data_IF_773560603498
#
_entry.id   IF_773560603498
#
_cell.length_a   1.000
_cell.length_b   1.000
_cell.length_c   1.000
_cell.angle_alpha   90.00
_cell.angle_beta   90.00
_cell.angle_gamma   90.00
#
_symmetry.space_group_name_H-M   'P 1'
#
loop_
_entity.id
_entity.type
_entity.pdbx_description
1 polymer ?
#
# COMPACT_ATOMS: atom_id res chain seq x y z
N UNK A 1 -17.94 -5.94 13.11
CA UNK A 1 -16.35 -5.88 13.51
C UNK A 1 -15.98 -4.75 12.42
N UNK A 2 -14.96 -3.77 13.27
CA UNK A 2 -14.89 -2.68 12.33
C UNK A 2 -13.02 -3.11 12.46
N UNK A 3 -12.24 -2.69 11.42
CA UNK A 3 -11.15 -2.62 11.45
C UNK A 3 -10.45 -1.06 11.74
N UNK A 4 -9.42 -0.94 12.19
CA UNK A 4 -9.25 0.58 12.06
C UNK A 4 -7.71 0.79 11.78
N UNK A 5 -7.10 1.61 11.09
CA UNK A 5 -5.52 2.07 10.88
C UNK A 5 -5.61 3.07 12.01
N UNK A 6 -3.81 2.97 12.74
CA UNK A 6 -3.53 4.14 13.47
C UNK A 6 -2.29 4.04 13.68
N UNK A 7 -1.82 5.70 13.66
CA UNK A 7 -0.12 5.48 14.20
C UNK A 7 -0.18 6.01 15.49
N UNK A 8 0.90 6.06 16.06
CA UNK A 8 0.92 5.58 17.59
C UNK A 8 2.63 5.72 17.90
N UNK A 9 3.34 6.72 19.02
CA UNK A 9 4.30 6.87 19.27
C UNK A 9 4.51 5.43 20.22
N UNK A 10 6.03 4.89 19.89
CA UNK A 10 6.54 3.69 20.94
C UNK A 10 7.32 4.76 22.06
N UNK A 11 7.43 3.85 23.13
CA UNK A 11 7.88 4.41 24.70
C UNK A 11 9.09 5.15 24.40
N UNK A 12 9.71 5.15 22.66
CA UNK A 12 11.47 5.95 22.29
C UNK A 12 10.99 6.32 21.73
N UNK A 13 9.63 7.22 21.64
CA UNK A 13 9.70 7.93 20.85
C UNK A 13 9.49 8.39 19.42
N UNK A 14 9.06 6.78 18.91
CA UNK A 14 9.26 6.71 16.98
C UNK A 14 8.13 6.61 17.30
N UNK A 15 7.20 6.75 15.59
CA UNK A 15 5.81 6.18 15.40
C UNK A 15 6.15 5.12 14.48
N UNK A 16 4.94 4.04 14.85
CA UNK A 16 4.79 2.86 13.91
C UNK A 16 2.64 3.08 13.09
N UNK A 17 2.98 2.07 12.63
CA UNK A 17 1.56 1.50 12.14
C UNK A 17 1.04 0.32 13.00
N UNK A 18 -0.16 0.67 12.89
CA UNK A 18 -1.32 -0.14 14.25
C UNK A 18 -2.33 -0.44 13.13
N UNK A 19 -2.94 -1.92 13.58
CA UNK A 19 -4.14 -1.99 12.75
C UNK A 19 -4.63 -2.59 14.37
N UNK A 20 -5.86 -1.98 14.66
CA UNK A 20 -6.75 -2.23 15.64
C UNK A 20 -8.16 -3.33 15.09
N UNK A 21 -8.78 -4.12 15.51
CA UNK A 21 -10.14 -4.81 15.54
C UNK A 21 -11.56 -3.89 16.82
N UNK A 22 -12.30 -3.67 16.54
CA UNK A 22 -13.71 -3.67 17.46
C UNK A 22 -14.57 -3.74 16.88
N UNK A 23 -15.51 -3.36 18.23
CA UNK A 23 -17.04 -3.85 17.79
C UNK A 23 -17.81 -2.32 18.07
N UNK A 24 -18.55 -2.02 17.15
CA UNK A 24 -19.46 -0.82 17.07
C UNK A 24 -20.66 -1.37 18.09
N UNK A 25 -20.64 -0.55 19.19
CA UNK A 25 -22.33 -0.75 19.68
C UNK A 25 -22.40 0.96 20.42
N UNK A 26 -23.68 0.98 20.51
CA UNK A 26 -24.67 2.18 20.73
C UNK A 26 -23.80 3.58 20.76
N UNK A 27 -23.15 3.74 19.47
CA UNK A 27 -21.98 4.65 19.24
C UNK A 27 -20.72 4.65 19.63
N UNK A 28 -20.39 3.96 20.02
CA UNK A 28 -19.30 3.37 21.05
C UNK A 28 -18.32 2.44 20.56
N UNK A 29 -17.22 2.24 20.28
CA UNK A 29 -16.07 1.14 20.21
C UNK A 29 -15.62 0.44 20.85
N UNK A 30 -16.21 -0.54 21.38
CA UNK A 30 -16.20 -1.78 22.31
C UNK A 30 -15.41 -3.02 21.81
N UNK A 31 -14.61 -3.49 23.26
CA UNK A 31 -14.23 -5.07 22.15
C UNK A 31 -12.70 -4.65 21.73
N UNK A 32 -11.96 -2.93 21.92
CA UNK A 32 -10.72 -3.13 20.81
C UNK A 32 -10.10 -4.00 21.64
N UNK A 33 -9.20 -4.71 20.22
CA UNK A 33 -8.30 -5.23 20.43
C UNK A 33 -7.09 -4.61 19.07
N UNK A 34 -5.69 -4.61 19.87
CA UNK A 34 -4.67 -4.35 18.70
C UNK A 34 -4.08 -5.84 18.08
N UNK A 35 -4.28 -5.75 16.73
CA UNK A 35 -4.35 -6.79 16.40
C UNK A 35 -2.54 -6.81 15.71
N UNK A 36 -1.97 -6.18 15.22
CA UNK A 36 -0.97 -5.78 14.02
C UNK A 36 0.01 -4.61 14.63
N UNK A 37 1.01 -4.56 14.98
CA UNK A 37 1.97 -3.67 15.12
C UNK A 37 3.09 -3.74 13.82
N UNK A 38 3.22 -2.57 13.41
CA UNK A 38 4.61 -2.73 12.11
C UNK A 38 5.48 -2.62 12.62
N UNK A 39 6.51 -3.49 12.02
CA UNK A 39 7.89 -3.18 12.93
C UNK A 39 8.35 -2.40 11.19
N UNK A 40 8.29 -0.72 11.58
CA UNK A 40 8.61 -0.16 10.66
C UNK A 40 8.42 1.68 11.72
N UNK A 41 9.14 1.46 12.27
CA UNK A 41 9.47 2.72 13.54
C UNK A 41 10.27 3.89 12.83
N UNK A 42 10.02 5.13 12.59
CA UNK A 42 9.90 6.30 12.44
C UNK A 42 9.95 7.24 12.92
N UNK A 43 10.60 8.26 13.07
CA UNK A 43 10.91 9.64 13.50
C UNK A 43 9.51 10.86 13.42
N UNK A 44 9.20 10.76 12.43
CA UNK A 44 8.08 11.54 11.65
C UNK A 44 7.22 10.90 11.27
N UNK A 45 6.31 10.79 11.66
CA UNK A 45 4.39 9.99 11.25
C UNK A 45 4.39 10.26 9.55
N UNK A 46 4.94 10.08 8.41
CA UNK A 46 4.82 10.55 7.11
C UNK A 46 4.79 8.95 6.63
N UNK A 47 4.79 9.03 5.13
CA UNK A 47 4.56 7.90 4.56
C UNK A 47 3.99 6.57 5.28
N UNK A 48 2.71 6.54 6.25
CA UNK A 48 2.48 5.62 6.51
C UNK A 48 1.49 4.59 5.75
N UNK A 49 1.93 4.52 4.55
CA UNK A 49 0.49 3.62 3.71
C UNK A 49 -0.82 3.71 4.59
N UNK A 50 -1.51 2.92 5.54
CA UNK A 50 -2.43 2.60 6.19
C UNK A 50 -4.00 2.12 5.32
N UNK A 51 -3.32 2.05 4.54
CA UNK A 51 -5.19 1.15 3.43
C UNK A 51 -5.23 -0.23 3.99
N UNK A 52 -6.42 -0.18 4.35
CA UNK A 52 -6.95 -2.06 4.37
C UNK A 52 -7.95 -2.04 3.11
N UNK A 53 -7.76 -3.45 3.13
CA UNK A 53 -9.05 -4.21 2.13
C UNK A 53 -8.56 -5.94 2.24
N UNK A 54 -10.01 -6.36 2.06
CA UNK A 54 -10.38 -7.85 2.22
C UNK A 54 -10.16 -8.87 1.07
N UNK A 55 -9.49 -9.68 0.94
CA UNK A 55 -9.40 -10.80 -0.08
C UNK A 55 -10.56 -11.54 0.22
N UNK A 56 -11.08 -12.03 -1.04
CA UNK A 56 -12.42 -13.34 -0.94
C UNK A 56 -12.19 -14.43 0.10
N UNK A 57 -10.99 -14.97 0.15
CA UNK A 57 -10.71 -15.71 1.45
C UNK A 57 -10.69 -15.14 2.60
N UNK A 58 -11.43 -14.14 2.72
CA UNK A 58 -12.00 -13.71 4.41
C UNK A 58 -10.24 -12.91 4.91
N UNK A 59 -9.25 -13.24 4.55
CA UNK A 59 -7.77 -12.54 4.56
C UNK A 59 -8.08 -11.29 4.47
N UNK A 60 -6.84 -10.22 5.23
CA UNK A 60 -7.23 -8.76 5.11
C UNK A 60 -5.83 -8.41 4.13
N UNK A 61 -5.38 -7.39 3.73
CA UNK A 61 -4.33 -7.06 3.18
C UNK A 61 -4.22 -5.37 3.97
N UNK A 62 -2.70 -5.02 4.53
CA UNK A 62 -2.49 -3.36 4.84
C UNK A 62 -1.50 -3.12 4.54
N UNK A 63 -1.41 -1.70 3.84
CA UNK A 63 -0.34 -1.26 3.41
C UNK A 63 0.65 -0.30 4.56
N UNK A 64 1.55 -0.45 4.16
CA UNK A 64 2.85 0.30 4.83
C UNK A 64 3.87 0.73 4.37
N UNK A 65 3.87 2.22 3.97
CA UNK A 65 4.33 2.99 3.24
C UNK A 65 5.89 2.88 3.77
N UNK A 66 7.07 3.76 2.79
CA UNK A 66 8.72 3.44 3.21
C UNK A 66 9.13 4.64 4.42
N UNK A 67 8.35 5.15 5.24
CA UNK A 67 8.45 5.98 6.10
C UNK A 67 9.93 7.50 5.62
N UNK A 68 9.59 7.28 3.96
CA UNK A 68 9.79 8.65 3.33
C UNK A 68 11.81 8.73 3.71
N UNK A 69 11.82 8.61 5.09
CA UNK A 69 13.84 8.53 5.11
C UNK A 69 14.26 7.06 5.72
N UNK A 70 13.19 6.02 5.02
CA UNK A 70 13.89 4.82 5.22
C UNK A 70 13.45 4.03 3.88
N UNK A 71 13.89 4.36 2.77
CA UNK A 71 13.65 4.30 1.43
C UNK A 71 13.87 3.15 1.51
N UNK A 72 14.98 2.77 1.21
CA UNK A 72 16.30 1.72 1.11
C UNK A 72 15.79 0.59 1.74
N UNK A 73 15.00 0.47 2.98
CA UNK A 73 14.50 -0.37 3.62
C UNK A 73 13.23 -1.14 2.97
N UNK A 74 12.61 -0.20 2.15
CA UNK A 74 11.54 -1.08 0.99
C UNK A 74 12.02 -2.45 0.56
N UNK A 75 13.10 -2.75 0.27
CA UNK A 75 13.55 -3.93 -0.33
C UNK A 75 13.86 -4.99 0.43
N UNK A 76 13.86 -4.66 1.86
CA UNK A 76 14.58 -5.49 2.72
C UNK A 76 12.93 -6.42 3.52
N UNK A 77 13.12 -7.85 3.52
CA UNK A 77 12.07 -8.51 4.10
C UNK A 77 12.37 -8.51 5.53
N UNK A 78 13.15 -8.00 6.36
CA UNK A 78 13.06 -8.02 7.26
C UNK A 78 12.18 -6.98 8.30
N UNK A 79 11.61 -6.20 7.64
CA UNK A 79 10.48 -4.73 8.11
C UNK A 79 9.55 -4.58 7.23
N UNK A 80 9.00 -4.09 7.60
CA UNK A 80 7.16 -3.54 7.15
C UNK A 80 7.23 -1.98 6.71
N UNK A 81 8.51 -1.45 6.69
CA UNK A 81 8.81 -0.52 5.35
C UNK A 81 8.57 -0.56 3.93
N UNK A 82 7.66 -0.14 3.38
CA UNK A 82 7.79 -0.39 2.04
C UNK A 82 6.52 -1.63 1.23
N UNK A 83 5.37 -2.27 2.37
CA UNK A 83 4.97 -3.57 1.97
C UNK A 83 3.61 -3.38 2.08
N UNK A 84 2.97 -4.64 1.40
CA UNK A 84 1.92 -4.58 1.43
C UNK A 84 1.72 -6.49 2.50
N UNK A 85 1.11 -5.83 3.52
CA UNK A 85 0.95 -6.95 4.76
C UNK A 85 -0.33 -7.91 4.38
N UNK A 86 -0.29 -9.27 4.88
CA UNK A 86 -1.33 -10.39 4.68
C UNK A 86 -1.66 -10.80 5.98
N UNK A 87 -2.79 -10.71 6.60
CA UNK A 87 -3.14 -11.08 7.93
C UNK A 87 -4.55 -11.52 8.06
N UNK A 88 -4.64 -13.15 8.69
CA UNK A 88 -6.21 -12.95 9.38
C UNK A 88 -6.56 -12.03 10.02
N UNK A 89 -8.22 -12.02 9.73
CA UNK A 89 -8.78 -11.16 10.71
C UNK A 89 -8.48 -10.91 12.30
N UNK A 90 -7.50 -12.17 12.65
CA UNK A 90 -7.38 -12.14 14.05
C UNK A 90 -6.01 -11.34 14.68
N UNK A 91 -5.44 -11.10 13.26
CA UNK A 91 -3.90 -10.73 12.99
C UNK A 91 -2.51 -11.72 13.48
N UNK A 92 -3.34 -13.08 13.21
CA UNK A 92 -2.53 -14.03 12.69
C UNK A 92 -1.70 -14.39 11.67
N UNK A 93 -0.93 -14.76 11.08
CA UNK A 93 -0.04 -14.79 9.97
C UNK A 93 -1.16 -16.17 8.85
N UNK A 94 -1.57 -15.79 7.82
CA UNK A 94 -1.81 -17.09 7.27
C UNK A 94 -0.22 -17.64 6.61
N UNK A 95 -0.74 -19.30 6.73
CA UNK A 95 0.17 -20.34 6.35
C UNK A 95 0.58 -20.35 5.17
N UNK A 96 0.22 -19.70 3.98
CA UNK A 96 0.66 -19.55 2.63
C UNK A 96 0.52 -18.13 2.09
N UNK A 97 1.23 -17.49 2.97
CA UNK A 97 1.96 -16.07 2.44
C UNK A 97 3.13 -16.43 1.92
N UNK A 98 3.67 -15.67 0.95
CA UNK A 98 4.86 -16.11 0.14
C UNK A 98 6.11 -15.96 0.94
N UNK A 99 6.33 -15.52 2.49
CA UNK A 99 7.67 -15.51 2.83
C UNK A 99 7.51 -16.22 4.14
N UNK A 100 6.61 -16.50 4.49
CA UNK A 100 6.69 -17.90 5.65
C UNK A 100 7.86 -18.77 5.81
N UNK A 101 8.13 -19.40 4.95
CA UNK A 101 9.73 -20.51 4.64
C UNK A 101 10.73 -19.54 4.66
N UNK A 102 10.63 -18.33 4.25
CA UNK A 102 12.16 -17.66 4.04
C UNK A 102 12.83 -17.01 5.39
N UNK A 103 14.02 -17.63 5.32
CA UNK A 103 15.25 -17.26 6.47
C UNK A 103 14.94 -15.56 6.36
N UNK A 104 14.89 -14.99 8.04
CA UNK A 104 14.91 -13.73 7.73
C UNK A 104 14.18 -12.75 7.54
N UNK A 105 12.80 -13.40 6.91
CA UNK A 105 11.97 -12.43 6.55
C UNK A 105 11.17 -12.40 7.50
N UNK A 106 9.95 -11.30 7.53
CA UNK A 106 8.63 -11.17 8.03
C UNK A 106 7.62 -12.27 7.57
N UNK A 107 7.10 -13.06 8.15
CA UNK A 107 6.38 -14.25 7.60
C UNK A 107 4.44 -13.04 6.97
N UNK A 108 4.62 -12.51 7.50
CA UNK A 108 2.89 -11.26 7.12
C UNK A 108 3.35 -10.25 5.86
N UNK A 109 4.75 -10.65 5.39
CA UNK A 109 4.60 -9.85 4.42
C UNK A 109 4.14 -10.54 3.10
N UNK A 110 3.14 -9.73 2.33
CA UNK A 110 2.53 -10.10 0.51
C UNK A 110 3.30 -9.71 -0.38
N UNK A 111 3.57 -8.21 -0.43
CA UNK A 111 4.50 -8.03 -1.55
C UNK A 111 5.26 -6.68 -1.15
N UNK A 112 7.05 -6.57 -1.32
CA UNK A 112 7.77 -5.91 -1.16
C UNK A 112 8.32 -4.79 -2.49
N UNK A 113 8.65 -3.40 -1.89
CA UNK A 113 9.16 -2.18 -2.68
C UNK A 113 8.51 -1.34 -3.01
N UNK A 114 7.63 -1.08 -2.08
CA UNK A 114 6.63 -0.09 -2.01
C UNK A 114 6.88 1.53 -2.06
N UNK A 115 6.36 2.03 -1.76
CA UNK A 115 7.07 3.87 -1.53
C UNK A 115 6.00 4.22 -0.51
N UNK A 116 4.79 5.06 -1.27
CA UNK A 116 3.54 5.29 -0.22
C UNK A 116 2.30 5.23 -1.06
N UNK A 117 1.93 3.73 -0.41
CA UNK A 117 0.56 3.13 -1.09
C UNK A 117 -0.50 4.31 -0.40
N UNK A 118 -1.59 4.57 -0.82
CA UNK A 118 -2.84 5.80 -1.05
C UNK A 118 -3.60 4.73 -1.35
N UNK A 119 -3.75 4.09 -2.34
CA UNK A 119 -4.81 3.44 -2.63
C UNK A 119 -5.00 1.92 -2.23
N UNK A 120 -5.68 1.22 -2.37
CA UNK A 120 -5.68 -0.23 -2.29
C UNK A 120 -7.72 -0.68 -2.57
N UNK A 121 -7.55 -1.70 -3.50
CA UNK A 121 -8.89 -2.15 -4.34
C UNK A 121 -8.88 -3.61 -4.45
N UNK A 122 -9.23 -4.78 -3.74
CA UNK A 122 -9.47 -5.58 -3.77
C UNK A 122 -10.75 -6.16 -4.38
N UNK A 123 -10.48 -6.72 -5.74
CA UNK A 123 -12.06 -7.21 -6.69
C UNK A 123 -12.42 -8.25 -6.39
N UNK A 124 -13.74 -8.64 -6.98
CA UNK A 124 -14.70 -10.00 -6.60
C UNK A 124 -13.87 -11.10 -6.68
N UNK A 125 -12.91 -11.28 -8.18
CA UNK A 125 -12.33 -12.06 -8.92
C UNK A 125 -10.73 -12.11 -8.01
N UNK A 126 -10.83 -11.60 -6.80
CA UNK A 126 -9.66 -11.74 -5.91
C UNK A 126 -8.24 -11.05 -6.36
N UNK A 127 -8.42 -10.46 -7.85
CA UNK A 127 -7.23 -9.20 -8.14
C UNK A 127 -7.06 -8.08 -7.41
N UNK A 128 -5.71 -7.32 -6.90
CA UNK A 128 -5.63 -6.46 -6.24
C UNK A 128 -4.96 -5.05 -6.99
N UNK A 129 -5.27 -4.19 -6.82
CA UNK A 129 -5.14 -2.82 -7.45
C UNK A 129 -4.50 -1.78 -5.90
N UNK A 130 -3.69 -1.30 -6.25
CA UNK A 130 -2.96 -0.30 -5.34
C UNK A 130 -2.62 0.72 -6.51
N UNK A 131 -2.50 2.36 -5.77
CA UNK A 131 -1.95 3.12 -6.34
C UNK A 131 -0.75 4.16 -5.23
N UNK A 132 0.35 4.19 -5.38
CA UNK A 132 1.57 5.13 -4.07
C UNK A 132 2.17 6.27 -5.15
N UNK A 133 2.40 7.29 -4.32
CA UNK A 133 2.97 8.30 -4.65
C UNK A 133 4.03 7.80 -5.16
N UNK A 134 4.80 8.28 -6.12
CA UNK A 134 6.25 8.92 -6.04
C UNK A 134 6.76 9.96 -5.78
N UNK A 135 8.24 9.94 -6.18
CA UNK A 135 8.69 11.36 -5.66
C UNK A 135 8.36 12.30 -6.19
N UNK A 136 9.65 13.40 -7.17
CA UNK A 136 9.03 14.12 -8.04
C UNK A 136 8.56 13.50 -9.32
N UNK A 137 7.30 13.19 -9.49
CA UNK A 137 6.55 12.58 -10.80
C UNK A 137 7.11 11.00 -10.57
N UNK A 138 6.34 10.03 -11.03
CA UNK A 138 6.49 8.47 -10.99
C UNK A 138 5.33 7.78 -9.73
N UNK A 139 4.23 8.60 -9.76
CA UNK A 139 3.13 7.90 -8.80
C UNK A 139 2.83 6.55 -9.75
N UNK A 140 2.70 5.59 -9.50
CA UNK A 140 2.37 4.66 -10.35
C UNK A 140 0.93 3.73 -9.56
N UNK A 141 0.29 2.88 -10.09
CA UNK A 141 -0.89 2.16 -10.45
C UNK A 141 -0.68 1.10 -10.82
N UNK A 142 -0.16 -0.27 -10.08
CA UNK A 142 0.11 -1.50 -9.58
C UNK A 142 -1.47 -2.56 -9.87
N UNK A 143 -0.83 -3.61 -10.42
CA UNK A 143 -1.39 -4.59 -10.05
C UNK A 143 -0.73 -5.63 -9.11
N UNK A 144 -1.21 -6.03 -7.90
CA UNK A 144 -0.47 -6.76 -6.74
C UNK A 144 -0.22 -7.88 -7.08
N UNK A 145 0.51 -8.63 -6.70
CA UNK A 145 0.67 -10.15 -6.77
C UNK A 145 1.51 -10.48 -5.15
N UNK A 146 1.18 -11.97 -5.12
CA UNK A 146 2.22 -12.39 -3.61
C UNK A 146 3.56 -12.81 -4.30
N UNK A 147 4.27 -12.11 -3.07
CA UNK A 147 5.86 -12.49 -3.13
C UNK A 147 6.32 -11.35 -4.15
N UNK A 148 5.97 -10.59 -4.61
CA UNK A 148 6.46 -9.45 -5.93
C UNK A 148 7.08 -7.99 -5.24
N UNK A 149 8.18 -7.90 -6.10
CA UNK A 149 9.20 -6.86 -5.83
C UNK A 149 8.48 -5.68 -6.81
N UNK A 150 8.24 -4.45 -6.29
CA UNK A 150 7.52 -3.29 -7.06
C UNK A 150 8.59 -2.29 -7.21
N UNK A 151 10.04 -2.46 -6.47
CA UNK A 151 11.20 -1.61 -7.11
C UNK A 151 11.50 -0.67 -6.42
N UNK A 152 10.99 0.13 -5.50
CA UNK A 152 11.12 0.58 -5.00
C UNK A 152 12.29 0.24 -3.94
N UNK A 153 13.25 1.80 -3.83
CA UNK A 153 13.63 2.80 -4.42
C UNK A 153 14.56 2.41 -5.41
N UNK A 154 14.92 1.31 -5.67
CA UNK A 154 16.32 0.57 -6.99
C UNK A 154 15.40 1.12 -8.33
N UNK A 155 14.35 0.96 -8.53
CA UNK A 155 13.77 1.55 -9.90
C UNK A 155 12.58 2.71 -9.59
N UNK A 156 12.33 3.57 -10.46
CA UNK A 156 11.59 4.78 -10.38
C UNK A 156 11.52 5.68 -11.39
N UNK A 157 10.07 6.33 -11.99
CA UNK A 157 10.00 6.81 -12.93
C UNK A 157 10.08 8.78 -12.40
N UNK A 158 10.14 8.87 -11.31
CA UNK A 158 10.52 9.87 -10.38
C UNK A 158 12.05 10.30 -9.86
N UNK A 159 11.90 11.51 -9.72
CA UNK A 159 13.11 12.25 -9.30
C UNK A 159 13.49 12.80 -7.41
N UNK A 160 14.37 12.76 -6.99
CA UNK A 160 14.03 13.38 -5.51
C UNK A 160 13.49 14.76 -5.40
N UNK A 161 13.02 15.36 -4.58
CA UNK A 161 12.20 16.62 -4.36
C UNK A 161 13.94 17.43 -4.89
N UNK A 162 14.66 17.27 -4.29
CA UNK A 162 15.86 18.40 -4.49
C UNK A 162 16.22 18.51 -5.86
N UNK A 163 15.83 17.70 -6.90
CA UNK A 163 16.33 17.47 -8.60
C UNK A 163 17.36 15.94 -8.53
N UNK A 164 17.90 15.62 -7.47
CA UNK A 164 18.90 14.21 -8.03
C UNK A 164 18.08 13.33 -8.29
N UNK A 165 19.06 12.49 -8.69
CA UNK A 165 18.86 11.06 -9.40
C UNK A 165 18.84 10.43 -8.37
N UNK A 166 17.39 9.58 -8.24
CA UNK A 166 17.32 8.65 -6.88
C UNK A 166 17.86 7.24 -7.53
N UNK A 167 17.57 6.53 -9.20
CA UNK A 167 17.63 5.78 -9.68
C UNK A 167 18.37 6.07 -10.94
N UNK A 168 19.31 5.05 -11.67
CA UNK A 168 18.99 5.60 -12.73
C UNK A 168 18.23 4.85 -13.88
N UNK A 169 17.69 3.90 -12.90
CA UNK A 169 17.29 2.97 -13.67
C UNK A 169 14.80 2.52 -13.39
N UNK A 170 14.95 2.47 -14.44
CA UNK A 170 13.23 2.29 -14.71
C UNK A 170 12.89 1.27 -14.79
N UNK A 171 13.19 0.34 -14.75
CA UNK A 171 12.97 -1.42 -14.92
C UNK A 171 14.57 -2.31 -14.76
N UNK A 172 14.27 -3.02 -13.96
CA UNK A 172 15.09 -4.13 -13.69
C UNK A 172 14.11 -5.69 -13.52
N UNK A 173 15.27 -6.57 -14.00
CA UNK A 173 15.30 -7.91 -13.71
C UNK A 173 14.46 -8.14 -12.66
N UNK A 174 13.04 -9.05 -11.91
CA UNK A 174 12.34 -9.48 -10.68
C UNK A 174 11.97 -8.64 -10.22
N UNK A 175 11.70 -7.33 -10.46
CA UNK A 175 11.08 -5.95 -10.62
C UNK A 175 9.74 -5.90 -10.90
N UNK A 176 8.22 -5.71 -10.41
CA UNK A 176 7.21 -5.12 -11.50
C UNK A 176 7.06 -4.04 -11.70
N UNK A 177 6.34 -3.63 -12.94
CA UNK A 177 6.62 -2.25 -13.68
C UNK A 177 4.97 -2.15 -13.29
N UNK A 178 4.64 -1.01 -13.27
CA UNK A 178 3.34 0.03 -13.05
C UNK A 178 2.34 -0.36 -14.09
N UNK A 179 1.30 -1.04 -14.28
CA UNK A 179 0.17 -0.72 -15.08
C UNK A 179 0.29 0.85 -15.87
N UNK A 180 0.02 2.28 -15.25
CA UNK A 180 0.19 2.91 -15.09
C UNK A 180 1.52 3.70 -14.35
N UNK A 181 1.88 5.41 -15.15
CA UNK A 181 2.49 5.49 -13.79
C UNK A 181 2.54 7.05 -14.63
N UNK A 182 2.05 8.25 -13.80
CA UNK A 182 2.32 9.72 -14.20
C UNK A 182 3.75 10.55 -13.60
N UNK A 183 3.66 11.01 -14.47
CA UNK A 183 5.05 12.03 -15.22
C UNK A 183 4.20 13.52 -15.58
N UNK A 184 3.79 14.90 -14.76
CA UNK A 184 4.29 14.75 -13.43
C UNK A 184 3.37 14.11 -12.72
N UNK A 185 3.82 14.00 -11.21
CA UNK A 185 2.71 13.68 -10.16
C UNK A 185 1.56 14.11 -10.26
N UNK A 186 0.48 13.29 -9.89
CA UNK A 186 -0.78 13.84 -9.70
C UNK A 186 -1.00 13.74 -8.41
N UNK A 187 -0.30 13.21 -7.00
CA UNK A 187 -0.49 13.01 -6.07
C UNK A 187 -1.59 12.22 -5.39
N UNK A 188 -1.57 11.08 -5.61
CA UNK A 188 -2.95 10.18 -5.47
C UNK A 188 -3.12 10.19 -4.29
N UNK A 189 -4.38 10.01 -4.07
CA UNK A 189 -4.79 9.89 -2.46
C UNK A 189 -5.96 8.62 -2.08
N UNK A 190 -6.37 8.36 -2.95
CA UNK A 190 -8.05 7.11 -3.01
C UNK A 190 -7.81 6.90 -4.17
N UNK A 191 -8.73 5.73 -3.92
CA UNK A 191 -9.32 5.21 -5.33
C UNK A 191 -10.42 3.83 -5.04
N UNK A 192 -11.21 3.75 -6.28
CA UNK A 192 -12.62 2.96 -6.04
C UNK A 192 -12.61 2.46 -7.50
N UNK A 193 -13.42 1.17 -7.25
CA UNK A 193 -13.44 0.62 -8.43
C UNK A 193 -15.00 0.89 -9.08
N UNK A 194 -15.31 1.46 -9.80
CA UNK A 194 -16.51 1.82 -9.98
C UNK A 194 -17.04 1.03 -11.43
N UNK A 195 -18.51 0.24 -11.08
CA UNK A 195 -19.12 -0.68 -11.56
C UNK A 195 -20.69 -0.44 -12.30
N UNK A 196 -20.96 1.17 -11.46
CA UNK A 196 -22.06 1.50 -11.40
C UNK A 196 -22.70 1.71 -13.08
N UNK A 197 -23.90 2.16 -12.86
CA UNK A 197 -24.67 2.52 -14.23
C UNK A 197 -25.05 3.94 -14.21
N UNK A 198 -24.82 4.80 -13.51
CA UNK A 198 -25.36 6.13 -13.24
C UNK A 198 -24.13 6.95 -14.10
N UNK A 199 -22.84 6.27 -14.08
CA UNK A 199 -22.14 7.24 -15.15
C UNK A 199 -21.82 6.15 -16.13
N UNK A 200 -22.12 5.77 -17.37
CA UNK A 200 -21.51 4.58 -18.04
C UNK A 200 -20.62 4.68 -18.58
N UNK A 201 -20.03 5.88 -18.87
CA UNK A 201 -18.97 6.30 -19.14
C UNK A 201 -17.27 6.22 -18.27
N UNK A 202 -17.88 5.61 -17.19
CA UNK A 202 -17.12 6.12 -16.04
C UNK A 202 -17.19 4.49 -15.23
N UNK A 203 -17.71 3.12 -15.97
CA UNK A 203 -17.83 2.03 -15.68
C UNK A 203 -17.03 1.07 -16.20
N UNK A 204 -16.39 0.41 -15.15
CA UNK A 204 -15.50 -0.40 -15.08
C UNK A 204 -14.33 0.34 -15.24
N UNK A 205 -14.47 1.56 -14.40
CA UNK A 205 -12.60 2.25 -14.30
C UNK A 205 -12.67 1.96 -12.70
N UNK A 206 -11.14 2.24 -12.13
CA UNK A 206 -10.77 2.78 -11.49
C UNK A 206 -10.98 4.24 -11.12
N UNK A 207 -11.37 4.60 -10.07
CA UNK A 207 -11.42 6.29 -9.92
C UNK A 207 -10.50 6.80 -9.15
N UNK A 208 -9.53 7.37 -9.62
CA UNK A 208 -8.14 8.02 -8.62
C UNK A 208 -8.50 9.32 -8.16
N UNK A 209 -8.68 9.79 -7.00
CA UNK A 209 -8.57 11.19 -6.78
C UNK A 209 -7.35 11.64 -6.76
N UNK A 210 -6.84 13.09 -6.89
CA UNK A 210 -5.60 13.40 -7.33
C UNK A 210 -5.50 14.71 -6.49
N UNK A 211 -4.26 14.90 -5.46
CA UNK A 211 -4.59 16.25 -4.39
C UNK A 211 -3.65 17.21 -5.31
N UNK A 212 -3.02 16.81 -6.26
CA UNK A 212 -2.30 18.19 -7.16
C UNK A 212 -3.26 18.73 -7.90
N UNK A 213 -4.03 18.22 -8.68
CA UNK A 213 -4.71 18.50 -9.95
C UNK A 213 -6.12 18.97 -9.34
N UNK A 214 -6.30 18.03 -8.06
CA UNK A 214 -7.96 18.58 -7.27
C UNK A 214 -9.30 18.16 -8.20
N UNK A 215 -8.24 16.44 -9.21
CA UNK A 215 -9.95 16.27 -9.81
C UNK A 215 -9.64 14.38 -9.51
N UNK A 216 -10.47 14.02 -10.39
CA UNK A 216 -10.68 12.31 -10.34
C UNK A 216 -10.25 11.68 -11.85
N UNK A 217 -9.13 10.74 -11.67
CA UNK A 217 -8.57 10.78 -12.86
C UNK A 217 -9.50 9.23 -13.16
N UNK A 218 -9.98 8.66 -13.92
CA UNK A 218 -10.38 7.69 -14.86
C UNK A 218 -9.55 6.51 -15.25
N UNK A 219 -9.41 5.37 -14.81
CA UNK A 219 -8.05 4.45 -15.26
C UNK A 219 -9.16 3.50 -15.78
N UNK A 220 -9.36 3.73 -17.04
CA UNK A 220 -9.97 2.18 -17.53
C UNK A 220 -9.04 1.21 -17.41
N UNK A 221 -9.83 -0.14 -17.11
CA UNK A 221 -9.12 -1.34 -16.69
C UNK A 221 -9.36 -1.98 -18.55
N UNK A 222 -9.62 -1.76 -19.04
CA UNK A 222 -10.24 -2.18 -20.36
C UNK A 222 -9.04 -2.02 -21.56
N UNK A 223 -8.21 -1.02 -21.12
CA UNK A 223 -7.23 -0.51 -21.48
C UNK A 223 -5.89 -0.46 -20.85
N UNK A 224 -5.62 -1.45 -19.73
CA UNK A 224 -4.56 -1.43 -19.26
C UNK A 224 -3.42 -2.96 -19.83
#
# INVERSE_FOLDING_TARGET
TLYLTYSALNESGKSTLFLMSAELSNNSLINKKVIFEANAFRRVPIHLGAKIDFLPDGTLLLTSGDGFDYKEQAQSLNNHFGKIIRLNKDGSVPSDNPFVDIPNALPEIFSYGHRNMQGLVVMEDGRIFEHEHGPRGGDEFNLIEPGKNYGWPAITYGIDYSGAVISPFTKMDGMEQPLKYWVPSIAPSDMIYYDGDLYPELKNSFLVTALKSRDVKPVSYTHL
#
